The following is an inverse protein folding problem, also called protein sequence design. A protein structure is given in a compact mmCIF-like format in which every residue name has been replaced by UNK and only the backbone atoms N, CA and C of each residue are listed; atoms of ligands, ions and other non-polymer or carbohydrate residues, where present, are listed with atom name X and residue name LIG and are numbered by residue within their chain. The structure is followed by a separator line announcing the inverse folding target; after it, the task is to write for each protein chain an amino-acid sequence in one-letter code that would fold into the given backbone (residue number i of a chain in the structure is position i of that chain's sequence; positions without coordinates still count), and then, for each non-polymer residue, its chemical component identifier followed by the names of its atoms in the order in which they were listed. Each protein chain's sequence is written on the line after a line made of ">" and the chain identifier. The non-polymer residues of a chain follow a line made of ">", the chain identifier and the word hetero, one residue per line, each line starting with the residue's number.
data_IF_280587535145
#
_entry.id   IF_280587535145
#
_cell.length_a   1.000
_cell.length_b   1.000
_cell.length_c   1.000
_cell.angle_alpha   90.00
_cell.angle_beta   90.00
_cell.angle_gamma   90.00
#
_symmetry.space_group_name_H-M   'P 1'
#
loop_
_entity.id
_entity.type
_entity.pdbx_description
1 polymer ?
#
# COMPACT_ATOMS: atom_id res chain seq x y z
N UNK A 1 -40.49 41.14 11.69
CA UNK A 1 -39.81 40.50 12.63
C UNK A 1 -38.22 40.82 12.61
N UNK A 2 -37.66 41.49 13.50
CA UNK A 2 -36.14 41.43 13.67
C UNK A 2 -35.48 40.78 14.41
N UNK A 3 -34.86 39.81 13.69
CA UNK A 3 -34.00 38.96 14.32
C UNK A 3 -33.09 39.68 15.24
N UNK A 4 -32.83 39.11 15.99
CA UNK A 4 -31.82 39.97 17.19
C UNK A 4 -30.75 39.01 17.06
N UNK A 5 -29.43 39.58 16.81
CA UNK A 5 -28.00 38.79 16.50
C UNK A 5 -27.71 37.90 17.58
N UNK A 6 -28.06 38.40 18.72
CA UNK A 6 -28.02 37.55 19.83
C UNK A 6 -28.10 36.49 20.29
N UNK A 7 -29.83 36.45 19.39
CA UNK A 7 -30.46 34.95 19.39
C UNK A 7 -29.49 33.72 18.58
N UNK A 8 -29.59 35.02 16.86
CA UNK A 8 -29.20 34.33 16.49
C UNK A 8 -26.83 33.21 16.88
N UNK A 9 -26.63 34.03 17.51
CA UNK A 9 -25.34 34.07 18.01
C UNK A 9 -25.88 32.34 19.26
N UNK A 10 -26.41 32.59 19.83
CA UNK A 10 -27.16 31.65 20.62
C UNK A 10 -27.34 30.41 20.23
N UNK A 11 -28.09 30.66 19.15
CA UNK A 11 -28.66 29.25 18.32
C UNK A 11 -27.49 28.71 17.90
N UNK A 12 -26.11 29.06 17.05
CA UNK A 12 -25.09 28.76 16.53
C UNK A 12 -24.14 27.94 17.85
N UNK A 13 -24.15 28.92 18.40
CA UNK A 13 -23.39 27.79 19.82
C UNK A 13 -24.07 27.05 20.44
N UNK A 14 -25.23 27.13 20.51
CA UNK A 14 -26.31 25.59 21.13
C UNK A 14 -26.05 24.45 19.85
N UNK A 15 -26.23 24.98 19.09
CA UNK A 15 -25.82 23.69 17.84
C UNK A 15 -24.05 23.29 18.13
N UNK A 16 -23.31 24.32 17.64
CA UNK A 16 -21.83 23.35 18.24
C UNK A 16 -21.83 22.43 19.22
N UNK A 17 -22.29 22.81 20.22
CA UNK A 17 -22.60 22.18 21.67
C UNK A 17 -23.10 20.77 21.60
N UNK A 18 -24.18 20.57 20.73
CA UNK A 18 -24.72 19.66 20.64
C UNK A 18 -24.09 18.71 19.60
N UNK A 19 -23.41 19.52 18.79
CA UNK A 19 -22.41 18.25 17.66
C UNK A 19 -21.37 17.88 18.89
N UNK A 20 -20.69 18.83 19.02
CA UNK A 20 -19.91 18.10 20.21
C UNK A 20 -19.75 17.47 21.27
N UNK A 21 -20.57 17.58 21.86
CA UNK A 21 -21.60 16.25 22.45
C UNK A 21 -21.43 15.20 22.10
N UNK A 22 -22.43 14.72 20.95
CA UNK A 22 -22.06 13.89 20.17
C UNK A 22 -20.81 12.94 19.64
N UNK A 23 -19.84 14.03 19.20
CA UNK A 23 -18.69 13.36 19.02
C UNK A 23 -18.01 13.15 19.96
N UNK A 24 -17.93 14.17 21.40
CA UNK A 24 -17.56 12.89 22.64
C UNK A 24 -18.02 11.79 22.98
N UNK A 25 -19.37 11.81 22.40
CA UNK A 25 -19.86 10.11 23.41
C UNK A 25 -19.77 9.26 21.96
N UNK A 26 -19.50 9.11 21.31
CA UNK A 26 -18.49 8.52 20.02
C UNK A 26 -17.48 8.02 19.72
N UNK A 27 -16.58 9.21 20.28
CA UNK A 27 -15.15 9.20 20.05
C UNK A 27 -14.55 7.98 21.02
N UNK A 28 -14.95 7.55 21.77
CA UNK A 28 -14.30 5.78 22.39
C UNK A 28 -14.53 5.17 21.35
N UNK A 29 -15.30 5.12 20.64
CA UNK A 29 -16.11 3.66 19.84
C UNK A 29 -15.16 3.98 18.34
N UNK A 30 -14.62 5.50 17.69
CA UNK A 30 -14.04 5.61 16.95
C UNK A 30 -12.16 5.43 16.93
N UNK A 31 -11.95 5.68 18.78
CA UNK A 31 -10.45 5.41 18.95
C UNK A 31 -10.14 3.61 19.27
N UNK A 32 -11.44 3.26 19.41
CA UNK A 32 -11.21 1.52 19.16
C UNK A 32 -10.73 1.19 17.89
N UNK A 33 -11.43 1.43 17.47
CA UNK A 33 -11.44 0.95 15.64
C UNK A 33 -9.80 1.68 15.14
N UNK A 34 -9.37 2.44 15.17
CA UNK A 34 -8.15 2.84 14.84
C UNK A 34 -7.30 2.22 15.80
N UNK A 35 -7.32 2.13 16.84
CA UNK A 35 -6.18 1.09 17.57
C UNK A 35 -6.35 0.31 17.03
N UNK A 36 -7.41 -0.72 16.21
CA UNK A 36 -7.16 -2.31 15.88
C UNK A 36 -7.04 -2.39 14.58
N UNK A 37 -7.02 -1.04 14.10
CA UNK A 37 -7.08 -1.30 12.02
C UNK A 37 -5.35 -0.72 11.91
N UNK A 38 -4.66 -0.24 12.91
CA UNK A 38 -2.93 -0.03 13.09
C UNK A 38 -2.69 -1.28 12.97
N UNK A 39 -2.94 -2.40 14.42
CA UNK A 39 -2.78 -2.89 14.72
C UNK A 39 -3.27 -4.55 13.47
N UNK A 40 -3.81 -4.20 13.38
CA UNK A 40 -4.24 -5.19 11.79
C UNK A 40 -3.48 -5.33 10.67
N UNK A 41 -2.96 -3.77 10.15
CA UNK A 41 -2.23 -3.48 9.28
C UNK A 41 -0.77 -3.93 9.57
N UNK A 42 -0.26 -3.46 10.47
CA UNK A 42 1.29 -3.77 11.08
C UNK A 42 0.75 -5.89 10.90
N UNK A 43 -0.07 -6.46 11.27
CA UNK A 43 -0.05 -7.78 11.18
C UNK A 43 0.06 -8.26 9.90
N UNK A 44 -0.82 -7.97 9.04
CA UNK A 44 -1.27 -8.39 7.58
C UNK A 44 0.33 -7.71 6.98
N UNK A 45 0.81 -6.50 7.19
CA UNK A 45 2.50 -6.34 6.33
C UNK A 45 3.56 -7.40 6.66
N UNK A 46 3.72 -7.51 8.18
CA UNK A 46 4.31 -8.81 8.65
C UNK A 46 4.53 -10.03 8.15
N UNK A 47 3.24 -10.68 8.23
CA UNK A 47 2.60 -11.76 7.37
C UNK A 47 3.60 -11.87 5.92
N UNK A 48 2.95 -10.73 5.25
CA UNK A 48 3.11 -11.28 3.81
C UNK A 48 4.66 -10.96 3.57
N UNK A 49 5.85 -10.17 4.73
CA UNK A 49 7.25 -10.35 4.82
C UNK A 49 7.78 -11.83 4.67
N UNK A 50 6.80 -12.18 5.88
CA UNK A 50 7.73 -13.67 6.37
C UNK A 50 6.76 -14.48 5.31
N UNK A 51 5.77 -14.28 4.21
CA UNK A 51 5.57 -15.03 3.38
C UNK A 51 6.45 -14.93 2.33
N UNK A 52 7.09 -13.62 1.88
CA UNK A 52 8.03 -13.33 0.72
C UNK A 52 9.27 -14.41 1.13
N UNK A 53 9.98 -15.29 1.13
CA UNK A 53 10.83 -16.26 1.36
C UNK A 53 11.93 -15.70 -0.16
N UNK A 54 13.29 -15.31 0.23
CA UNK A 54 13.74 -15.00 -1.19
C UNK A 54 13.85 -16.36 -2.04
N UNK A 55 13.69 -16.71 -3.40
CA UNK A 55 14.17 -17.91 -4.11
C UNK A 55 15.56 -18.45 -3.58
N UNK A 56 15.44 -19.36 -3.78
CA UNK A 56 16.80 -20.31 -4.00
C UNK A 56 17.67 -20.11 -5.17
N UNK A 57 18.04 -19.12 -5.43
CA UNK A 57 18.76 -19.22 -6.91
C UNK A 57 20.51 -19.37 -6.12
N UNK A 58 21.26 -20.64 -7.43
CA UNK A 58 22.46 -21.16 -7.63
C UNK A 58 23.60 -20.05 -7.81
N UNK A 59 24.50 -19.88 -7.49
CA UNK A 59 25.88 -18.75 -7.72
C UNK A 59 26.04 -19.35 -9.53
N UNK A 60 26.87 -18.31 -9.85
CA UNK A 60 27.11 -18.11 -11.37
C UNK A 60 27.53 -19.47 -11.90
N UNK A 61 28.57 -19.92 -10.50
CA UNK A 61 29.65 -20.90 -10.70
C UNK A 61 29.06 -22.20 -10.89
N UNK A 62 28.19 -22.19 -9.70
CA UNK A 62 27.00 -23.57 -9.44
C UNK A 62 26.44 -23.86 -11.07
N UNK A 63 25.66 -22.99 -11.43
CA UNK A 63 25.01 -23.22 -12.65
C UNK A 63 25.80 -23.61 -13.71
N UNK A 64 26.70 -23.03 -13.86
CA UNK A 64 27.90 -23.19 -15.31
C UNK A 64 27.87 -24.64 -15.04
N UNK A 65 28.49 -25.09 -13.51
CA UNK A 65 29.02 -26.34 -13.75
C UNK A 65 27.67 -27.33 -13.73
N UNK A 66 26.10 -26.88 -13.19
CA UNK A 66 25.36 -28.09 -13.84
C UNK A 66 25.17 -28.04 -15.40
N UNK A 67 25.12 -26.37 -15.76
CA UNK A 67 24.83 -26.92 -17.74
C UNK A 67 26.02 -27.90 -18.22
N UNK A 68 26.89 -27.69 -17.62
CA UNK A 68 28.00 -28.43 -18.46
C UNK A 68 27.60 -30.05 -17.97
N UNK A 69 27.24 -30.14 -16.75
CA UNK A 69 27.14 -31.63 -16.73
C UNK A 69 26.31 -32.49 -16.86
N UNK A 70 24.98 -31.66 -17.57
CA UNK A 70 23.63 -31.82 -17.70
C UNK A 70 22.96 -31.59 -19.17
N UNK A 71 23.84 -31.05 -19.85
CA UNK A 71 23.61 -30.51 -21.18
C UNK A 71 22.48 -29.87 -21.60
N UNK A 72 21.33 -28.91 -20.44
CA UNK A 72 20.09 -28.60 -20.21
C UNK A 72 20.64 -26.92 -21.12
N UNK A 73 19.68 -26.78 -21.63
CA UNK A 73 19.28 -25.48 -22.04
C UNK A 73 18.75 -24.52 -20.77
N UNK A 74 19.69 -23.03 -20.93
CA UNK A 74 19.45 -22.03 -19.78
C UNK A 74 18.55 -20.78 -20.94
N UNK A 75 17.42 -19.99 -19.72
CA UNK A 75 16.49 -19.04 -20.29
C UNK A 75 17.12 -18.11 -18.98
N UNK A 76 17.01 -17.51 -19.16
CA UNK A 76 17.21 -15.84 -17.96
C UNK A 76 16.13 -14.79 -17.93
N UNK A 77 15.50 -14.38 -16.54
CA UNK A 77 14.64 -13.40 -16.52
C UNK A 77 15.46 -12.74 -15.70
N UNK A 78 15.31 -11.00 -16.20
CA UNK A 78 15.40 -10.47 -15.78
C UNK A 78 14.50 -9.58 -15.41
N UNK A 79 14.28 -7.93 -14.60
CA UNK A 79 13.49 -6.72 -14.62
C UNK A 79 12.45 -6.76 -15.53
N UNK A 80 13.37 -6.96 -16.82
CA UNK A 80 12.78 -6.50 -18.38
C UNK A 80 11.49 -7.59 -18.36
N UNK A 81 11.65 -9.29 -17.85
CA UNK A 81 10.79 -9.80 -18.94
C UNK A 81 9.54 -9.72 -17.63
N UNK A 82 10.00 -9.52 -16.40
CA UNK A 82 9.21 -9.04 -14.87
C UNK A 82 8.03 -8.36 -15.59
N UNK A 83 8.32 -7.32 -15.84
CA UNK A 83 7.50 -6.24 -16.43
C UNK A 83 6.59 -6.60 -17.57
N UNK A 84 7.06 -7.43 -18.43
CA UNK A 84 6.26 -8.04 -19.65
C UNK A 84 5.40 -9.10 -19.06
N UNK A 85 5.88 -9.78 -18.20
CA UNK A 85 5.10 -10.93 -17.87
C UNK A 85 3.71 -10.15 -16.64
N UNK A 86 4.04 -8.81 -16.33
CA UNK A 86 3.19 -7.91 -15.78
C UNK A 86 2.02 -7.50 -16.63
N UNK A 87 2.11 -7.60 -17.83
CA UNK A 87 1.47 -6.85 -18.53
C UNK A 87 2.05 -5.58 -19.19
N UNK A 88 2.76 -5.16 -18.49
CA UNK A 88 3.92 -3.79 -18.89
C UNK A 88 4.33 -3.77 -20.29
N UNK A 89 4.11 -3.07 -20.79
CA UNK A 89 4.97 -2.58 -22.34
C UNK A 89 6.09 -1.77 -22.41
N UNK A 90 6.94 -2.48 -22.99
CA UNK A 90 8.14 -1.76 -23.24
C UNK A 90 7.83 -0.44 -24.34
N UNK A 91 7.53 0.75 -23.83
CA UNK A 91 7.59 1.98 -24.52
C UNK A 91 9.41 2.57 -25.23
N UNK A 92 9.72 1.68 -26.10
CA UNK A 92 11.07 2.03 -26.43
C UNK A 92 10.43 3.43 -27.22
N UNK A 93 10.94 4.84 -26.89
CA UNK A 93 11.42 5.98 -26.80
C UNK A 93 11.98 5.92 -28.28
N UNK A 94 11.92 5.25 -29.23
CA UNK A 94 12.59 6.19 -30.13
C UNK A 94 12.95 7.58 -30.56
N UNK A 95 14.45 7.79 -30.06
CA UNK A 95 14.87 8.80 -30.20
C UNK A 95 15.68 8.94 -31.63
N UNK A 96 14.65 9.51 -32.36
CA UNK A 96 15.29 9.66 -33.78
C UNK A 96 15.92 10.84 -33.77
N UNK A 97 17.78 10.78 -33.23
CA UNK A 97 18.76 11.67 -33.43
C UNK A 97 18.78 12.12 -34.64
N UNK A 98 17.82 13.41 -34.97
CA UNK A 98 18.14 14.01 -35.76
C UNK A 98 19.56 14.83 -35.98
#
# INVERSE_FOLDING_TARGET
>A
MKYSLKRFLQNIIYLARYNLKDINNNSLVYMKHRINFAAKLRNEIKNDFDILKPPRVKSTADTMKELVNTNKSIIRFGDGEYIIMGGGAFLSKNTIKN
#
